data_IF_099576324060
#
_entry.id   IF_099576324060
#
_cell.length_a   1.000
_cell.length_b   1.000
_cell.length_c   1.000
_cell.angle_alpha   90.00
_cell.angle_beta   90.00
_cell.angle_gamma   90.00
#
_symmetry.space_group_name_H-M   'P 1'
#
loop_
_entity.id
_entity.type
_entity.pdbx_description
1 polymer ?
#
# COMPACT_ATOMS: atom_id res chain seq x y z
N UNK A 1 -52.83 -1.52 2.03
CA UNK A 1 -52.88 -1.13 3.89
C UNK A 1 -52.15 -2.42 4.48
N UNK A 2 -51.11 -2.78 4.55
CA UNK A 2 -49.85 -1.85 5.11
C UNK A 2 -48.58 -3.13 5.33
N UNK A 3 -47.12 -2.03 4.16
CA UNK A 3 -46.11 -2.66 4.42
C UNK A 3 -45.07 -1.90 4.91
N UNK A 4 -45.88 -0.97 5.85
CA UNK A 4 -44.87 0.32 6.19
C UNK A 4 -44.48 0.02 7.74
N UNK A 5 -44.22 -1.65 8.45
CA UNK A 5 -43.52 -1.51 9.89
C UNK A 5 -42.69 -2.60 9.10
N UNK A 6 -41.36 -2.92 8.91
CA UNK A 6 -40.00 -2.69 9.63
C UNK A 6 -39.58 -1.43 9.60
N UNK A 7 -39.83 -0.88 10.84
CA UNK A 7 -38.98 0.36 10.98
C UNK A 7 -37.99 -0.29 12.01
N UNK A 8 -36.79 -0.55 11.46
CA UNK A 8 -35.36 -1.37 11.45
C UNK A 8 -35.12 -0.36 12.63
N UNK A 9 -34.75 -1.27 13.27
CA UNK A 9 -34.15 -0.76 14.85
C UNK A 9 -33.16 0.08 14.43
N UNK A 10 -33.29 1.20 15.15
CA UNK A 10 -32.28 2.33 14.76
C UNK A 10 -30.69 1.75 15.06
N UNK A 11 -29.48 2.55 14.93
CA UNK A 11 -28.38 2.31 15.54
C UNK A 11 -28.82 2.53 16.53
N UNK A 12 -27.68 1.67 17.74
CA UNK A 12 -27.89 1.81 19.10
C UNK A 12 -26.89 3.60 19.22
N UNK A 13 -27.85 4.38 20.39
CA UNK A 13 -26.97 5.81 20.68
C UNK A 13 -25.73 5.47 21.10
N UNK A 14 -24.74 6.15 20.88
CA UNK A 14 -23.49 6.29 21.65
C UNK A 14 -24.06 7.06 22.93
N UNK A 15 -23.34 6.03 23.77
CA UNK A 15 -23.16 6.74 25.33
C UNK A 15 -22.36 8.05 24.92
N UNK A 16 -22.71 9.54 25.92
CA UNK A 16 -21.92 10.54 26.16
C UNK A 16 -20.68 9.88 26.26
N UNK A 17 -20.04 9.44 27.15
CA UNK A 17 -19.48 8.67 28.17
C UNK A 17 -18.10 7.88 26.80
N UNK A 18 -18.69 7.27 26.47
CA UNK A 18 -18.00 6.34 25.15
C UNK A 18 -17.37 7.26 24.10
N UNK A 19 -17.99 8.60 23.78
CA UNK A 19 -17.98 9.24 22.48
C UNK A 19 -16.72 10.24 23.04
N UNK A 20 -16.57 10.96 24.49
CA UNK A 20 -15.53 11.67 24.96
C UNK A 20 -14.77 10.90 25.18
N UNK A 21 -14.40 9.44 25.56
CA UNK A 21 -13.99 8.30 25.47
C UNK A 21 -13.17 8.18 24.40
N UNK A 22 -13.68 7.98 23.05
CA UNK A 22 -13.58 8.10 21.86
C UNK A 22 -12.40 9.67 21.21
N UNK A 23 -12.84 10.21 21.47
CA UNK A 23 -12.00 11.74 21.24
C UNK A 23 -10.48 11.67 21.70
N UNK A 24 -10.76 11.38 23.28
CA UNK A 24 -9.61 11.57 23.75
C UNK A 24 -8.57 10.10 23.89
N UNK A 25 -9.04 9.18 23.21
CA UNK A 25 -8.08 8.34 22.63
C UNK A 25 -7.68 8.52 21.67
N UNK A 26 -8.12 9.23 20.59
CA UNK A 26 -8.15 9.30 19.15
C UNK A 26 -7.15 10.61 19.35
N UNK A 27 -7.06 11.65 20.05
CA UNK A 27 -6.35 12.46 20.41
C UNK A 27 -5.20 11.99 20.51
N UNK A 28 -4.74 11.31 21.85
CA UNK A 28 -3.89 10.72 21.99
C UNK A 28 -2.91 9.88 21.36
N UNK A 29 -3.66 8.77 20.54
CA UNK A 29 -2.94 8.19 19.42
C UNK A 29 -2.14 8.93 18.19
N UNK A 30 -3.18 9.75 17.93
CA UNK A 30 -2.28 10.85 16.79
C UNK A 30 -1.05 11.47 17.56
N UNK A 31 -1.35 11.73 18.66
CA UNK A 31 -0.29 12.47 19.15
C UNK A 31 0.97 11.36 19.24
N UNK A 32 0.97 10.53 20.09
CA UNK A 32 1.48 9.40 20.28
C UNK A 32 2.48 9.03 18.83
N UNK A 33 1.69 8.74 17.64
CA UNK A 33 2.28 8.38 16.58
C UNK A 33 2.89 9.64 15.51
N UNK A 34 2.52 10.51 15.48
CA UNK A 34 3.48 11.87 15.56
C UNK A 34 4.53 11.49 16.40
N UNK A 35 4.77 11.67 17.75
CA UNK A 35 6.13 11.56 18.22
C UNK A 35 7.15 10.72 17.40
N UNK A 36 6.30 9.26 17.58
CA UNK A 36 7.52 8.12 17.08
C UNK A 36 7.80 8.40 15.45
N UNK A 37 6.81 8.78 14.71
CA UNK A 37 7.80 9.08 13.39
C UNK A 37 8.63 10.36 13.34
N UNK A 38 8.99 10.80 14.19
CA UNK A 38 9.99 11.89 14.67
C UNK A 38 10.90 11.75 15.33
N UNK A 39 10.65 10.83 16.46
CA UNK A 39 11.42 10.69 17.17
C UNK A 39 12.63 9.37 17.42
N UNK A 40 12.25 8.32 17.11
CA UNK A 40 12.66 7.27 16.35
C UNK A 40 12.70 6.16 17.99
N UNK A 41 12.48 6.24 18.95
CA UNK A 41 12.54 6.21 20.56
C UNK A 41 11.41 4.82 20.19
N UNK A 42 12.29 3.35 20.84
CA UNK A 42 11.20 2.59 21.25
C UNK A 42 10.37 2.68 22.37
N UNK A 43 10.11 3.43 23.17
CA UNK A 43 9.02 4.21 24.57
C UNK A 43 8.42 4.76 23.76
N UNK A 44 8.26 5.68 22.21
CA UNK A 44 7.38 6.13 21.53
C UNK A 44 6.78 4.63 20.06
N UNK A 45 7.08 3.94 19.99
CA UNK A 45 6.63 3.26 19.65
C UNK A 45 5.80 1.95 20.24
N UNK A 46 5.94 1.98 21.56
CA UNK A 46 5.38 1.42 22.86
C UNK A 46 3.56 2.11 23.25
N UNK A 47 3.91 3.71 24.07
CA UNK A 47 3.01 4.22 22.92
C UNK A 47 1.63 4.39 22.66
N UNK A 48 2.71 4.23 21.39
CA UNK A 48 1.75 3.47 19.62
C UNK A 48 0.83 2.31 19.89
N UNK A 49 1.77 1.26 20.43
CA UNK A 49 0.99 0.17 20.74
C UNK A 49 0.06 0.34 21.79
N UNK A 50 0.37 0.85 22.74
CA UNK A 50 -0.82 0.75 23.73
C UNK A 50 -2.25 2.05 23.47
N UNK A 51 -1.42 2.76 22.36
CA UNK A 51 -2.97 3.60 22.05
C UNK A 51 -3.45 2.81 21.02
N UNK A 52 -3.55 2.11 20.20
CA UNK A 52 -3.60 1.38 19.32
C UNK A 52 -4.49 0.23 20.24
N UNK A 53 -4.32 -0.19 21.04
CA UNK A 53 -4.59 -1.20 21.78
C UNK A 53 -6.29 -0.23 22.71
N UNK A 54 -5.83 0.65 22.76
CA UNK A 54 -6.89 1.29 23.78
C UNK A 54 -8.10 1.67 22.23
N UNK A 55 -7.78 1.87 21.37
CA UNK A 55 -8.55 2.41 20.34
C UNK A 55 -9.28 1.13 19.98
N UNK A 56 -8.73 -0.09 19.89
CA UNK A 56 -9.40 -1.33 19.78
C UNK A 56 -10.53 -2.05 20.60
N UNK A 57 -10.35 -1.75 21.76
CA UNK A 57 -11.20 -1.35 22.96
C UNK A 57 -12.35 -0.27 22.89
N UNK A 58 -11.86 0.61 22.37
CA UNK A 58 -13.55 1.34 21.99
C UNK A 58 -14.14 0.86 20.52
N UNK A 59 -13.40 0.70 19.57
CA UNK A 59 -14.23 0.30 18.16
C UNK A 59 -15.07 -1.07 18.52
N UNK A 60 -14.59 -2.21 19.35
CA UNK A 60 -15.54 -3.19 19.26
C UNK A 60 -16.31 -3.08 20.32
N UNK A 61 -16.70 -1.67 20.67
CA UNK A 61 -17.95 -1.21 21.57
C UNK A 61 -19.30 -1.44 20.43
N UNK A 62 -20.49 -1.78 20.77
CA UNK A 62 -21.76 -2.44 19.81
C UNK A 62 -21.74 -1.44 18.84
N UNK A 63 -22.14 0.03 19.73
CA UNK A 63 -22.69 0.68 19.32
C UNK A 63 -21.67 1.80 18.26
N UNK A 64 -20.00 1.83 18.61
CA UNK A 64 -19.51 2.02 17.45
C UNK A 64 -18.90 0.81 16.52
N UNK A 65 -18.81 -0.20 16.69
CA UNK A 65 -18.78 -1.25 15.45
C UNK A 65 -19.78 -1.13 14.57
N UNK A 66 -21.06 -0.90 15.02
CA UNK A 66 -22.23 -0.70 14.12
C UNK A 66 -22.33 -0.03 13.12
N UNK A 67 -21.99 1.90 13.68
CA UNK A 67 -21.78 2.81 12.95
C UNK A 67 -20.71 2.90 12.03
N UNK A 68 -19.46 1.76 12.53
CA UNK A 68 -18.57 1.33 11.47
C UNK A 68 -18.33 0.80 10.19
N UNK A 69 -19.62 -0.36 10.69
CA UNK A 69 -20.03 -1.43 9.53
C UNK A 69 -21.01 -0.69 8.73
N UNK A 70 -22.17 0.21 9.00
CA UNK A 70 -22.56 1.37 8.80
C UNK A 70 -22.51 1.57 7.54
N UNK A 71 -21.05 2.12 7.66
CA UNK A 71 -19.95 3.25 6.84
C UNK A 71 -19.18 2.17 5.70
N UNK A 72 -19.20 0.90 5.54
CA UNK A 72 -18.14 -0.36 5.59
C UNK A 72 -19.08 -0.04 3.71
N UNK A 73 -18.36 -0.52 2.69
CA UNK A 73 -19.10 -0.29 1.20
C UNK A 73 -20.43 0.25 0.83
N UNK A 74 -19.90 1.68 1.36
CA UNK A 74 -20.81 2.59 0.78
C UNK A 74 -20.09 4.02 0.11
N UNK A 75 -20.42 4.53 -0.98
CA UNK A 75 -19.85 5.92 -1.02
C UNK A 75 -19.60 6.81 -0.19
N UNK A 76 -20.45 7.51 0.72
CA UNK A 76 -20.13 8.10 1.76
C UNK A 76 -18.95 7.77 2.99
N UNK A 77 -18.86 6.49 3.23
CA UNK A 77 -18.17 6.09 4.11
C UNK A 77 -16.50 5.51 3.53
N UNK A 78 -16.41 4.52 3.32
CA UNK A 78 -15.26 3.74 2.61
C UNK A 78 -16.02 2.57 1.79
N UNK A 79 -14.92 2.21 0.79
CA UNK A 79 -15.23 1.17 -0.09
C UNK A 79 -14.23 -0.05 0.34
N UNK A 80 -14.77 -1.47 0.16
CA UNK A 80 -13.75 -2.48 0.57
C UNK A 80 -13.57 -3.26 -1.65
N UNK A 81 -12.57 -4.32 -1.39
CA UNK A 81 -12.70 -5.10 -2.54
C UNK A 81 -13.42 -6.13 -2.78
N UNK A 82 -13.99 -6.31 -1.10
CA UNK A 82 -15.42 -7.58 -0.73
C UNK A 82 -15.93 -7.04 -0.36
N UNK A 83 -16.82 -6.18 -1.40
CA UNK A 83 -18.38 -5.64 -1.28
C UNK A 83 -19.00 -6.69 -1.62
N UNK A 84 -20.16 -7.10 -0.51
CA UNK A 84 -21.16 -7.93 -0.78
C UNK A 84 -22.21 -8.16 -2.30
N UNK A 85 -22.17 -6.68 -2.46
CA UNK A 85 -23.29 -6.22 -3.48
C UNK A 85 -22.78 -6.89 -4.73
N UNK A 86 -21.20 -7.02 -4.88
CA UNK A 86 -20.60 -7.30 -6.12
C UNK A 86 -20.20 -8.78 -6.15
N UNK A 87 -20.58 -9.43 -7.44
CA UNK A 87 -21.04 -10.59 -7.77
C UNK A 87 -19.09 -10.98 -8.27
N UNK A 88 -18.78 -12.27 -7.24
CA UNK A 88 -17.07 -12.34 -7.62
C UNK A 88 -17.67 -13.17 -9.03
N UNK A 89 -16.52 -13.13 -10.29
CA UNK A 89 -16.36 -13.57 -11.60
C UNK A 89 -16.40 -14.99 -11.62
N UNK A 90 -15.20 -15.17 -10.82
CA UNK A 90 -14.52 -16.48 -10.80
C UNK A 90 -15.23 -17.33 -10.04
N UNK A 91 -16.36 -16.82 -8.87
CA UNK A 91 -16.59 -17.82 -8.12
C UNK A 91 -18.78 -18.15 -8.52
N UNK A 92 -19.03 -17.02 -9.20
CA UNK A 92 -20.19 -16.33 -9.42
C UNK A 92 -21.00 -16.76 -8.12
N UNK A 93 -20.54 -16.13 -7.20
CA UNK A 93 -21.04 -16.05 -6.01
C UNK A 93 -20.84 -14.75 -5.77
N UNK A 94 -21.73 -14.17 -4.68
CA UNK A 94 -21.55 -12.40 -3.77
C UNK A 94 -19.90 -12.42 -3.32
N UNK A 95 -19.19 -11.51 -2.95
CA UNK A 95 -18.29 -11.58 -2.22
C UNK A 95 -18.29 -11.69 -0.89
N UNK A 96 -17.36 -12.27 -0.16
CA UNK A 96 -17.94 -12.54 1.54
C UNK A 96 -17.27 -10.86 1.46
N UNK A 97 -17.55 -10.49 2.76
CA UNK A 97 -16.88 -9.07 3.31
C UNK A 97 -15.75 -9.63 3.90
N UNK A 98 -15.07 -8.44 4.43
CA UNK A 98 -14.07 -8.75 5.72
C UNK A 98 -14.71 -8.87 7.00
N UNK A 99 -13.97 -9.56 7.50
CA UNK A 99 -13.81 -9.82 8.69
C UNK A 99 -13.74 -8.25 9.93
N UNK A 100 -14.39 -8.38 11.06
CA UNK A 100 -14.39 -6.74 11.82
C UNK A 100 -13.43 -6.43 11.40
N UNK A 101 -12.01 -7.53 12.32
CA UNK A 101 -11.14 -7.34 12.95
C UNK A 101 -9.69 -6.58 11.95
N UNK A 102 -10.19 -6.94 10.33
CA UNK A 102 -9.67 -5.93 8.96
C UNK A 102 -10.04 -4.52 9.00
N UNK A 103 -11.32 -4.82 9.32
CA UNK A 103 -11.74 -3.23 9.20
C UNK A 103 -11.48 -2.07 9.85
N UNK A 104 -11.38 -2.73 11.24
CA UNK A 104 -11.35 -1.86 12.51
C UNK A 104 -9.64 -1.36 12.53
N UNK A 105 -8.83 -2.62 12.12
CA UNK A 105 -7.18 -2.10 11.73
C UNK A 105 -7.10 -1.24 10.50
N UNK A 106 -8.09 -0.99 9.68
CA UNK A 106 -7.73 -0.44 8.02
C UNK A 106 -8.18 1.14 8.67
N UNK A 107 -9.77 1.47 9.84
CA UNK A 107 -9.87 1.96 10.54
C UNK A 107 -9.22 2.98 11.10
N UNK A 108 -8.91 1.94 12.02
CA UNK A 108 -7.81 3.01 13.21
C UNK A 108 -6.47 3.50 12.16
N UNK A 109 -5.99 2.87 11.32
CA UNK A 109 -5.25 3.42 10.65
C UNK A 109 -5.12 4.39 10.00
N UNK A 110 -6.51 4.79 9.43
CA UNK A 110 -7.08 6.13 8.53
C UNK A 110 -6.88 7.04 9.39
N UNK A 111 -7.67 6.89 10.76
CA UNK A 111 -7.99 8.03 11.86
C UNK A 111 -6.27 8.62 12.52
N UNK A 112 -4.87 7.29 12.43
CA UNK A 112 -3.84 8.03 12.72
C UNK A 112 -3.14 8.76 11.92
N UNK A 113 -3.43 8.73 10.52
CA UNK A 113 -3.18 8.99 9.43
C UNK A 113 -3.79 10.32 9.26
N UNK A 114 -4.64 10.86 9.90
CA UNK A 114 -5.54 11.69 10.02
C UNK A 114 -6.86 12.37 8.64
N UNK A 115 -6.75 11.18 8.40
CA UNK A 115 -8.03 10.74 7.27
C UNK A 115 -9.54 10.11 7.84
N UNK A 116 -10.39 10.71 7.62
CA UNK A 116 -11.99 10.31 7.70
C UNK A 116 -12.67 9.02 7.69
N UNK A 117 -13.21 8.51 8.62
CA UNK A 117 -14.20 7.45 7.97
C UNK A 117 -15.41 7.60 7.15
N UNK A 118 -15.32 9.07 6.65
CA UNK A 118 -16.29 9.71 5.76
C UNK A 118 -15.50 9.98 4.60
N UNK A 119 -16.51 10.27 3.38
CA UNK A 119 -15.90 10.64 2.16
C UNK A 119 -14.96 10.15 1.06
N UNK A 120 -14.85 8.97 1.65
CA UNK A 120 -13.85 8.09 0.85
C UNK A 120 -12.42 8.27 1.17
N UNK A 121 -11.81 8.66 2.27
CA UNK A 121 -10.88 9.04 2.31
C UNK A 121 -10.09 7.71 2.55
N UNK A 122 -9.91 6.79 2.76
CA UNK A 122 -9.15 5.48 2.59
C UNK A 122 -10.06 4.11 2.15
N UNK A 123 -9.61 3.15 1.72
CA UNK A 123 -10.29 1.80 1.39
C UNK A 123 -9.67 0.75 2.07
N UNK A 124 -10.00 -0.12 1.58
CA UNK A 124 -9.33 -1.80 2.22
C UNK A 124 -9.49 -2.76 0.82
N UNK A 125 -8.28 -2.57 0.57
CA UNK A 125 -7.84 -3.52 -0.04
C UNK A 125 -6.88 -4.67 -0.45
N UNK A 126 -7.46 -5.38 -0.40
CA UNK A 126 -6.29 -7.07 -0.26
C UNK A 126 -6.27 -7.47 1.75
N UNK A 127 -7.11 -6.74 1.98
CA UNK A 127 -6.95 -6.60 4.12
C UNK A 127 -6.29 -5.61 4.57
N UNK A 128 -5.81 -4.53 3.46
CA UNK A 128 -4.88 -3.41 4.11
C UNK A 128 -5.79 -2.18 3.60
N UNK A 129 -4.86 -1.30 5.02
CA UNK A 129 -5.44 0.07 4.69
C UNK A 129 -4.80 0.90 3.32
N UNK A 130 -5.55 1.03 2.52
CA UNK A 130 -5.54 2.41 1.44
C UNK A 130 -6.01 3.61 1.07
N UNK A 131 -5.16 4.42 1.31
CA UNK A 131 -5.59 6.15 1.16
C UNK A 131 -5.91 6.30 -0.21
N UNK A 132 -7.16 7.09 -0.45
CA UNK A 132 -8.11 7.37 -1.75
C UNK A 132 -7.28 8.63 -2.11
N UNK A 133 -7.56 9.13 -3.53
CA UNK A 133 -7.37 10.35 -4.10
C UNK A 133 -8.03 11.09 -3.26
N UNK A 134 -9.55 11.05 -3.00
CA UNK A 134 -10.01 12.24 -1.94
C UNK A 134 -9.42 12.41 -0.36
N UNK A 135 -8.72 11.47 -0.18
CA UNK A 135 -8.09 11.06 1.35
C UNK A 135 -6.92 11.79 0.95
N UNK A 136 -5.89 12.09 0.14
CA UNK A 136 -4.37 12.65 0.13
C UNK A 136 -4.98 14.16 -0.03
N UNK A 137 -5.90 14.68 -1.14
CA UNK A 137 -6.93 15.66 -1.42
C UNK A 137 -7.35 16.60 -0.13
N UNK A 138 -8.04 15.74 1.04
CA UNK A 138 -8.39 15.95 2.38
C UNK A 138 -7.34 16.51 3.33
N UNK A 139 -5.76 15.57 2.88
CA UNK A 139 -4.68 15.70 3.69
C UNK A 139 -4.23 17.03 3.06
N UNK A 140 -3.98 17.21 1.78
CA UNK A 140 -3.40 18.12 1.43
C UNK A 140 -4.01 19.78 1.81
N UNK A 141 -5.08 19.92 1.63
CA UNK A 141 -5.84 20.69 2.31
C UNK A 141 -5.85 21.05 3.86
N UNK A 142 -5.44 20.36 4.81
CA UNK A 142 -5.08 20.72 6.00
C UNK A 142 -3.91 20.57 6.58
N UNK A 143 -2.81 20.23 5.59
CA UNK A 143 -1.63 20.60 5.74
C UNK A 143 -0.86 21.79 6.30
N UNK A 144 -0.60 22.11 7.16
CA UNK A 144 0.70 23.29 8.10
C UNK A 144 1.20 24.03 6.81
N UNK A 145 0.42 25.59 6.72
CA UNK A 145 0.93 26.61 5.91
C UNK A 145 0.72 26.15 4.18
N UNK A 146 0.04 24.96 3.79
CA UNK A 146 -0.31 24.99 2.47
C UNK A 146 -1.68 25.55 2.23
N UNK A 147 -1.20 26.72 0.92
CA UNK A 147 -2.59 26.82 0.17
C UNK A 147 -2.44 27.17 -0.79
N UNK A 148 -3.34 27.75 -1.98
CA UNK A 148 -3.35 27.70 -3.40
C UNK A 148 -3.09 26.34 -4.23
N UNK A 149 -3.22 25.44 -3.44
CA UNK A 149 -3.13 23.92 -3.94
C UNK A 149 -3.86 23.61 -5.09
N UNK A 150 -3.05 23.79 -6.46
CA UNK A 150 -3.65 23.40 -7.56
C UNK A 150 -2.63 22.04 -8.73
N UNK A 151 -3.57 20.85 -8.45
CA UNK A 151 -3.35 19.44 -9.48
C UNK A 151 -3.32 19.72 -10.67
N UNK A 152 -2.21 19.43 -11.74
CA UNK A 152 -3.12 19.01 -13.21
C UNK A 152 -3.05 18.24 -13.45
N UNK A 153 -3.76 17.17 -14.03
CA UNK A 153 -3.05 15.78 -14.25
C UNK A 153 -3.10 15.34 -16.12
N UNK A 154 -2.05 15.10 -16.92
CA UNK A 154 -2.22 15.41 -17.99
C UNK A 154 -3.07 13.97 -18.63
N UNK A 155 -3.33 14.15 -19.97
CA UNK A 155 -3.99 12.45 -20.60
C UNK A 155 -2.51 11.57 -20.47
N UNK A 156 -3.40 10.26 -20.48
CA UNK A 156 -2.38 8.79 -20.66
C UNK A 156 -1.35 8.74 -21.88
N UNK A 157 -0.69 9.21 -21.82
CA UNK A 157 0.74 8.49 -22.98
C UNK A 157 1.10 6.91 -22.78
N UNK A 158 0.59 6.60 -24.01
CA UNK A 158 1.56 4.73 -24.23
C UNK A 158 2.63 4.96 -24.40
N UNK A 159 3.61 4.02 -23.67
CA UNK A 159 4.72 3.85 -23.59
C UNK A 159 4.85 2.63 -23.65
N UNK A 160 6.06 1.61 -24.36
CA UNK A 160 6.42 0.38 -23.87
C UNK A 160 7.04 0.13 -22.86
N UNK A 161 5.94 -0.91 -21.76
CA UNK A 161 6.34 -1.37 -20.81
C UNK A 161 5.44 -0.45 -19.56
N UNK A 162 4.19 0.33 -19.75
CA UNK A 162 2.70 0.92 -19.60
C UNK A 162 2.72 2.50 -20.18
N UNK A 163 1.95 2.90 -19.12
CA UNK A 163 1.08 4.48 -19.61
C UNK A 163 1.83 5.23 -18.53
N UNK A 164 2.29 6.47 -19.03
CA UNK A 164 2.73 7.44 -18.36
C UNK A 164 1.80 8.78 -18.45
N UNK A 165 1.36 9.12 -17.23
CA UNK A 165 0.67 10.41 -17.34
C UNK A 165 1.74 11.35 -16.50
N UNK A 166 1.88 12.49 -17.28
CA UNK A 166 2.40 13.94 -16.62
C UNK A 166 1.56 14.27 -15.96
N UNK A 167 2.04 14.82 -15.00
CA UNK A 167 1.12 15.42 -13.72
C UNK A 167 2.05 16.83 -13.28
N UNK A 168 1.60 17.72 -12.83
CA UNK A 168 2.26 19.01 -12.22
C UNK A 168 1.56 19.73 -10.84
N UNK A 169 1.79 20.42 -10.15
CA UNK A 169 1.21 21.22 -9.44
C UNK A 169 1.76 22.21 -8.90
N UNK A 170 1.36 23.15 -8.37
CA UNK A 170 1.47 24.30 -8.05
C UNK A 170 1.03 24.55 -6.48
N UNK A 171 1.53 25.40 -5.60
CA UNK A 171 0.93 25.71 -3.94
C UNK A 171 2.10 26.72 -3.70
N UNK A 172 1.54 27.10 -2.50
CA UNK A 172 1.62 28.23 -1.43
C UNK A 172 2.06 27.45 -0.26
N UNK A 173 3.72 27.84 0.21
CA UNK A 173 4.25 27.03 1.25
C UNK A 173 5.23 28.33 1.73
N UNK A 174 5.03 28.38 3.05
CA UNK A 174 6.50 29.09 3.94
C UNK A 174 6.70 30.35 2.99
N UNK A 175 5.32 31.13 2.61
CA UNK A 175 5.57 32.39 2.00
C UNK A 175 5.91 32.36 0.51
N UNK A 176 6.68 30.81 -0.18
CA UNK A 176 7.42 30.90 -1.41
C UNK A 176 6.27 29.91 -2.21
N UNK A 177 6.34 30.43 -3.56
CA UNK A 177 5.18 29.39 -4.22
C UNK A 177 6.20 28.14 -4.50
N UNK A 178 5.79 26.82 -4.35
CA UNK A 178 6.29 25.89 -4.83
C UNK A 178 5.50 25.13 -5.99
N UNK A 179 6.32 23.86 -6.59
CA UNK A 179 5.88 23.40 -7.78
C UNK A 179 6.40 21.66 -7.40
N UNK A 180 5.98 21.01 -8.31
CA UNK A 180 6.06 19.51 -8.32
C UNK A 180 5.72 19.47 -9.88
N UNK A 181 6.76 18.75 -10.78
CA UNK A 181 6.20 18.44 -12.33
C UNK A 181 7.10 17.09 -12.22
N UNK A 182 5.88 15.80 -12.38
CA UNK A 182 6.19 14.26 -12.30
C UNK A 182 5.54 13.67 -13.51
N UNK A 183 6.10 12.91 -14.26
CA UNK A 183 5.85 12.03 -15.14
C UNK A 183 5.52 10.39 -14.00
N UNK A 184 4.04 9.75 -14.02
CA UNK A 184 3.39 8.98 -13.15
C UNK A 184 3.77 7.55 -13.94
N UNK A 185 4.54 6.28 -14.12
CA UNK A 185 3.93 5.22 -14.25
C UNK A 185 3.00 5.01 -14.17
N UNK A 186 1.71 3.96 -14.87
CA UNK A 186 0.28 3.39 -14.42
C UNK A 186 0.64 1.96 -15.65
N UNK A 187 0.56 1.02 -14.72
CA UNK A 187 0.32 -0.52 -15.09
C UNK A 187 -0.87 -0.15 -15.64
N UNK A 188 -1.26 -0.42 -16.90
CA UNK A 188 -2.27 -0.82 -18.31
C UNK A 188 -2.71 -2.38 -18.24
N UNK A 189 -3.72 -2.51 -18.00
CA UNK A 189 -4.12 -3.94 -18.53
C UNK A 189 -5.34 -4.01 -19.61
N UNK A 190 -5.44 -5.12 -19.85
CA UNK A 190 -6.50 -4.59 -21.48
C UNK A 190 -7.64 -4.50 -21.05
N UNK A 191 -8.44 -4.03 -19.85
CA UNK A 191 -9.14 -3.80 -19.77
C UNK A 191 -9.66 -2.62 -18.99
N UNK A 192 -8.09 -2.15 -18.57
CA UNK A 192 -7.88 -0.17 -18.15
C UNK A 192 -8.74 0.39 -19.08
N UNK A 193 -9.59 1.26 -18.56
CA UNK A 193 -10.33 2.59 -18.92
C UNK A 193 -9.27 3.82 -18.40
N UNK A 194 -9.51 4.76 -19.48
CA UNK A 194 -8.50 6.12 -19.36
C UNK A 194 -9.03 6.72 -18.30
N UNK A 195 -9.94 6.84 -17.78
CA UNK A 195 -10.49 7.60 -16.25
C UNK A 195 -9.91 6.83 -15.21
N UNK A 196 -9.77 5.15 -15.05
CA UNK A 196 -8.81 4.36 -14.23
C UNK A 196 -7.49 4.94 -14.25
N UNK A 197 -6.69 4.89 -15.48
CA UNK A 197 -5.32 5.40 -15.55
C UNK A 197 -5.37 6.50 -14.43
N UNK A 198 -6.29 7.56 -15.09
CA UNK A 198 -5.57 9.07 -14.43
C UNK A 198 -6.41 8.70 -12.84
N UNK A 199 -7.37 7.60 -12.82
CA UNK A 199 -7.82 7.99 -11.59
C UNK A 199 -6.44 7.59 -10.51
N UNK A 200 -5.67 6.59 -10.84
CA UNK A 200 -4.50 5.77 -10.10
C UNK A 200 -3.40 7.29 -10.49
N UNK A 201 -2.63 7.33 -11.40
CA UNK A 201 -1.93 8.16 -11.75
C UNK A 201 -2.26 10.01 -10.53
N UNK A 202 -3.17 9.98 -10.18
CA UNK A 202 -4.02 11.10 -9.43
C UNK A 202 -3.59 10.97 -8.06
N UNK A 203 -3.85 9.89 -7.57
CA UNK A 203 -3.67 8.77 -6.84
C UNK A 203 -2.32 9.44 -6.14
N UNK A 204 -1.36 8.08 -7.18
CA UNK A 204 0.38 8.33 -7.12
C UNK A 204 0.83 9.72 -6.49
N UNK A 205 0.11 10.50 -7.70
CA UNK A 205 0.71 12.34 -7.77
C UNK A 205 0.45 12.91 -6.49
N UNK A 206 -1.06 13.12 -5.94
CA UNK A 206 -0.82 13.58 -4.97
C UNK A 206 -0.63 13.26 -3.46
N UNK A 207 -0.40 11.67 -3.47
CA UNK A 207 0.64 10.84 -2.25
C UNK A 207 2.14 11.82 -2.36
N UNK A 208 2.61 11.74 -3.89
CA UNK A 208 3.90 12.92 -3.68
C UNK A 208 4.02 13.91 -3.44
N UNK A 209 3.06 14.87 -3.70
CA UNK A 209 2.82 16.24 -3.23
C UNK A 209 2.47 16.09 -1.85
N UNK A 210 1.84 15.68 -1.17
CA UNK A 210 1.47 15.38 0.26
C UNK A 210 2.87 14.72 1.03
N UNK A 211 3.72 14.03 0.47
CA UNK A 211 5.17 13.26 0.97
C UNK A 211 6.34 14.32 1.20
N UNK A 212 6.08 15.36 -0.24
CA UNK A 212 6.81 16.08 -0.18
C UNK A 212 6.57 18.07 0.45
N UNK A 213 5.14 17.83 0.82
CA UNK A 213 4.69 18.83 1.46
C UNK A 213 4.97 18.96 3.84
N UNK A 214 4.65 17.33 3.72
CA UNK A 214 5.04 17.01 5.23
C UNK A 214 6.28 16.25 5.58
N UNK A 215 6.66 15.94 4.65
CA UNK A 215 8.06 15.00 5.05
C UNK A 215 7.20 13.39 5.77
N UNK A 216 5.76 13.09 5.74
CA UNK A 216 5.14 11.64 6.24
C UNK A 216 4.74 11.27 4.94
N UNK A 217 5.39 9.93 5.11
CA UNK A 217 5.67 8.89 4.10
C UNK A 217 3.86 7.94 4.50
N UNK A 218 3.07 7.91 3.79
CA UNK A 218 2.39 6.86 3.78
C UNK A 218 2.02 5.74 2.73
N UNK A 219 2.00 4.39 3.40
CA UNK A 219 2.10 3.25 2.62
C UNK A 219 1.60 2.92 1.08
N UNK A 220 2.63 2.82 0.24
CA UNK A 220 1.66 2.47 -1.35
C UNK A 220 0.90 0.95 -0.99
N UNK A 221 -0.61 0.96 -0.28
CA UNK A 221 -0.87 -0.42 -0.35
C UNK A 221 -1.45 -0.44 -1.40
N UNK A 222 -1.02 -0.66 -2.50
CA UNK A 222 -0.95 -1.32 -3.48
C UNK A 222 0.10 -2.61 -4.21
N UNK A 223 -1.02 -3.64 -3.97
CA UNK A 223 -0.08 -4.93 -4.70
C UNK A 223 0.94 -5.08 -5.75
N UNK A 224 1.99 -4.23 -5.71
CA UNK A 224 2.96 -4.33 -6.52
C UNK A 224 3.43 -3.22 -7.48
N UNK A 225 3.77 -2.28 -7.12
CA UNK A 225 4.45 -1.34 -7.33
C UNK A 225 5.48 -0.69 -6.86
N UNK A 226 7.34 -1.01 -7.25
CA UNK A 226 8.29 -0.49 -7.15
C UNK A 226 8.40 0.78 -8.23
N UNK A 227 8.39 2.31 -7.88
CA UNK A 227 8.68 3.51 -8.41
C UNK A 227 9.87 3.42 -9.11
N UNK A 228 10.55 3.48 -10.26
CA UNK A 228 11.61 4.61 -10.63
C UNK A 228 11.14 6.04 -10.24
N UNK A 229 12.54 7.12 -10.10
CA UNK A 229 12.53 7.97 -9.26
C UNK A 229 12.93 8.72 -10.27
N UNK A 230 12.53 9.66 -11.42
CA UNK A 230 13.90 9.99 -12.52
C UNK A 230 13.29 11.64 -11.77
N UNK A 231 14.53 12.42 -11.35
CA UNK A 231 14.35 13.53 -10.35
C UNK A 231 14.53 14.71 -11.48
N UNK A 232 13.61 15.48 -11.27
CA UNK A 232 13.77 17.02 -12.06
C UNK A 232 14.53 18.06 -11.19
N UNK A 233 15.49 18.49 -11.96
CA UNK A 233 16.48 19.24 -11.03
C UNK A 233 15.14 20.63 -10.75
N UNK A 234 15.39 21.24 -9.53
CA UNK A 234 15.17 22.77 -9.74
C UNK A 234 14.81 23.43 -10.77
N UNK A 235 14.12 24.15 -11.39
CA UNK A 235 14.44 25.58 -12.42
C UNK A 235 14.14 26.50 -11.90
N UNK A 236 15.55 27.65 -12.23
CA UNK A 236 15.85 28.89 -11.41
C UNK A 236 14.88 29.61 -12.00
N UNK A 237 14.23 30.61 -10.87
CA UNK A 237 13.59 31.60 -10.81
C UNK A 237 14.31 32.78 -12.12
N UNK A 238 13.07 32.94 -12.48
CA UNK A 238 12.41 33.84 -13.91
C UNK A 238 13.09 35.51 -13.79
N UNK A 239 14.14 35.61 -14.71
CA UNK A 239 14.81 36.91 -14.52
C UNK A 239 14.03 38.10 -14.43
N UNK A 240 13.98 38.85 -13.26
CA UNK A 240 13.38 40.16 -13.28
C UNK A 240 14.43 41.36 -14.08
N UNK A 241 13.66 42.42 -15.20
CA UNK A 241 14.45 42.78 -15.91
C UNK A 241 15.14 44.07 -15.54
N UNK A 242 16.04 44.18 -15.36
CA UNK A 242 16.59 45.48 -15.10
C UNK A 242 17.71 46.03 -15.73
N UNK A 243 17.43 47.20 -15.98
CA UNK A 243 17.97 47.58 -17.59
C UNK A 243 19.55 47.70 -17.08
N UNK A 244 20.12 47.68 -18.39
CA UNK A 244 21.61 47.83 -18.33
C UNK A 244 22.59 49.11 -17.88
N UNK A 245 23.85 49.30 -17.19
CA UNK A 245 24.62 49.92 -17.80
C UNK A 245 26.46 48.93 -17.15
N UNK A 246 27.23 48.51 -17.93
CA UNK A 246 28.81 48.62 -17.72
C UNK A 246 29.47 47.88 -17.76
N UNK A 247 29.93 47.10 -18.36
CA UNK A 247 31.70 47.10 -19.21
C UNK A 247 32.25 46.33 -17.52
N UNK A 248 33.03 45.04 -18.05
CA UNK A 248 34.76 44.47 -17.76
C UNK A 248 34.65 43.43 -17.15
N UNK A 249 35.60 42.59 -17.57
CA UNK A 249 36.26 41.43 -18.56
C UNK A 249 36.67 40.15 -17.23
N UNK A 250 35.88 38.87 -17.07
CA UNK A 250 36.43 37.59 -17.93
C UNK A 250 37.33 36.90 -17.19
N UNK A 251 37.68 35.81 -15.75
CA UNK A 251 38.31 34.87 -16.08
C UNK A 251 37.71 33.66 -15.61
N UNK A 252 38.10 32.40 -16.29
CA UNK A 252 37.67 31.23 -16.16
C UNK A 252 39.13 30.37 -16.07
N UNK A 253 39.06 28.56 -15.37
CA UNK A 253 38.32 28.09 -14.80
C UNK A 253 38.99 27.53 -13.96
N UNK A 254 37.90 26.42 -13.28
CA UNK A 254 37.96 24.88 -12.34
C UNK A 254 39.39 24.05 -12.70
N UNK A 255 39.91 23.41 -11.38
CA UNK A 255 39.72 22.03 -12.22
C UNK A 255 39.30 21.08 -11.06
N UNK A 256 39.20 19.78 -10.72
CA UNK A 256 38.18 18.91 -10.32
C UNK A 256 39.22 18.26 -8.99
N UNK A 257 38.76 17.26 -8.09
CA UNK A 257 39.39 16.25 -8.10
C UNK A 257 38.49 14.84 -8.20
N UNK A 258 39.68 13.69 -8.39
CA UNK A 258 39.17 12.53 -8.96
C UNK A 258 38.25 11.73 -7.73
N UNK A 259 37.79 10.22 -8.25
CA UNK A 259 36.86 9.69 -7.31
C UNK A 259 37.81 8.47 -6.29
N UNK A 260 37.26 8.05 -5.09
CA UNK A 260 37.76 6.86 -4.15
C UNK A 260 36.69 6.14 -4.58
N UNK A 261 37.32 4.99 -5.10
CA UNK A 261 37.23 3.26 -4.71
C UNK A 261 36.20 3.14 -3.59
N UNK A 262 35.41 1.72 -4.11
CA UNK A 262 35.03 0.41 -3.62
C UNK A 262 35.35 0.29 -1.91
N UNK A 263 34.34 -0.63 -1.59
CA UNK A 263 34.48 -1.61 -0.31
C UNK A 263 33.11 -1.63 0.04
N UNK A 264 32.50 -2.72 0.54
CA UNK A 264 32.48 -4.15 0.60
C UNK A 264 31.54 -4.54 1.44
N UNK A 265 30.75 -5.55 1.15
CA UNK A 265 29.47 -6.53 2.10
C UNK A 265 29.87 -7.27 2.89
N UNK A 266 29.28 -7.46 4.16
CA UNK A 266 29.00 -8.48 4.64
C UNK A 266 27.57 -8.70 5.11
N UNK A 267 27.38 -9.98 5.13
CA UNK A 267 25.72 -10.47 5.39
C UNK A 267 25.98 -10.89 6.98
N UNK A 268 24.53 -10.64 7.74
CA UNK A 268 24.41 -11.37 9.29
C UNK A 268 23.10 -11.84 9.05
N UNK A 269 23.59 -13.66 9.19
CA UNK A 269 22.74 -14.44 9.34
C UNK A 269 22.03 -14.14 10.63
N UNK A 270 20.36 -14.10 10.95
CA UNK A 270 19.79 -14.25 12.38
C UNK A 270 18.96 -15.46 11.99
N UNK A 271 19.25 -16.61 12.69
CA UNK A 271 18.01 -18.16 12.72
C UNK A 271 16.93 -17.20 13.75
N UNK A 272 15.62 -17.90 13.10
CA UNK A 272 14.88 -18.15 14.79
C UNK A 272 13.88 -19.75 15.11
N UNK A 273 13.88 -20.00 15.60
CA UNK A 273 13.81 -21.54 15.86
C UNK A 273 12.03 -21.61 16.30
N UNK A 274 11.32 -22.00 15.96
CA UNK A 274 9.43 -22.46 16.23
C UNK A 274 9.52 -23.57 17.27
N UNK A 275 8.70 -23.29 18.03
CA UNK A 275 7.80 -24.18 18.99
C UNK A 275 6.19 -23.34 19.23
N UNK A 276 4.97 -23.85 19.00
CA UNK A 276 4.55 -24.75 18.61
C UNK A 276 3.60 -25.69 19.79
N UNK A 277 2.22 -25.93 19.49
CA UNK A 277 0.84 -26.54 19.87
C UNK A 277 -0.60 -26.38 19.83
N UNK A 278 -1.48 -27.42 19.59
CA UNK A 278 -2.46 -27.98 18.52
C UNK A 278 -3.71 -27.93 18.47
N UNK A 279 -4.56 -28.43 17.49
CA UNK A 279 -4.41 -29.25 16.05
C UNK A 279 -6.47 -28.90 15.64
N UNK A 280 -6.20 -28.84 14.30
CA UNK A 280 -7.52 -29.49 13.40
C UNK A 280 -6.84 -30.27 12.26
N UNK A 281 -7.17 -31.31 11.34
CA UNK A 281 -6.60 -31.95 10.49
C UNK A 281 -6.02 -31.03 9.07
N UNK A 282 -4.77 -30.89 9.15
CA UNK A 282 -3.76 -29.62 8.00
C UNK A 282 -3.36 -30.52 7.36
N UNK A 283 -3.86 -30.56 6.05
CA UNK A 283 -3.00 -30.90 4.79
C UNK A 283 -1.57 -30.59 5.07
N UNK A 284 -0.64 -31.20 5.42
CA UNK A 284 0.26 -30.00 5.04
C UNK A 284 1.68 -29.81 3.94
N UNK A 285 1.95 -28.83 4.27
CA UNK A 285 2.27 -28.11 3.02
C UNK A 285 2.74 -28.43 1.61
N UNK A 286 3.75 -29.39 1.97
CA UNK A 286 4.26 -30.38 1.25
C UNK A 286 3.37 -31.50 0.66
N UNK A 287 1.90 -32.11 1.14
CA UNK A 287 1.15 -33.13 0.31
C UNK A 287 0.19 -31.53 -0.60
N UNK A 288 0.42 -31.27 0.03
CA UNK A 288 -0.57 -29.55 -1.20
C UNK A 288 0.44 -29.74 -2.16
N UNK A 289 2.05 -29.78 -1.92
CA UNK A 289 2.44 -29.50 -3.07
C UNK A 289 2.62 -31.08 -3.84
N UNK A 290 2.46 -31.98 -2.86
CA UNK A 290 2.51 -32.93 -4.04
C UNK A 290 1.95 -33.67 -4.83
N UNK A 291 0.03 -32.56 -4.26
CA UNK A 291 -1.14 -32.73 -5.02
C UNK A 291 -1.07 -32.25 -6.38
N UNK A 292 -0.91 -30.62 -6.64
CA UNK A 292 -1.17 -30.48 -7.59
C UNK A 292 0.26 -29.80 -8.48
N UNK A 293 1.52 -30.47 -8.10
CA UNK A 293 2.37 -31.14 -8.75
C UNK A 293 1.87 -32.48 -9.73
N UNK A 294 1.62 -33.98 -8.92
CA UNK A 294 1.13 -34.57 -9.95
C UNK A 294 -0.28 -34.56 -10.40
N UNK A 295 -0.91 -33.67 -9.81
CA UNK A 295 -2.11 -33.55 -10.77
C UNK A 295 -2.16 -32.69 -11.97
N UNK A 296 -0.79 -31.66 -12.28
CA UNK A 296 -0.30 -31.10 -13.28
C UNK A 296 0.81 -31.93 -14.28
N UNK A 297 0.52 -33.67 -13.64
CA UNK A 297 1.39 -34.53 -14.71
C UNK A 297 2.88 -34.81 -14.77
N UNK A 298 3.74 -34.32 -13.91
CA UNK A 298 4.95 -33.64 -13.24
C UNK A 298 5.03 -35.12 -11.82
N UNK A 299 6.40 -35.71 -12.60
CA UNK A 299 6.98 -36.75 -11.54
C UNK A 299 7.32 -35.69 -10.43
N UNK A 300 8.22 -36.48 -9.66
CA UNK A 300 8.82 -35.43 -8.23
C UNK A 300 10.02 -35.80 -8.69
N UNK A 301 10.76 -36.37 -9.47
CA UNK A 301 11.80 -36.22 -10.20
C UNK A 301 12.24 -34.97 -11.12
N UNK A 302 10.74 -34.75 -12.22
CA UNK A 302 10.72 -33.50 -12.63
C UNK A 302 10.69 -31.84 -11.77
N UNK A 303 10.02 -32.24 -10.89
CA UNK A 303 10.09 -30.91 -10.10
C UNK A 303 11.26 -31.16 -8.85
N UNK A 304 11.89 -31.76 -8.67
CA UNK A 304 13.44 -31.57 -8.22
C UNK A 304 14.10 -31.54 -9.07
N UNK A 305 14.38 -31.85 -10.17
CA UNK A 305 15.40 -31.36 -11.36
C UNK A 305 15.32 -29.83 -11.47
N UNK A 306 13.96 -29.66 -11.68
CA UNK A 306 13.58 -27.83 -11.99
C UNK A 306 13.57 -27.30 -10.76
N UNK A 307 13.46 -27.68 -9.40
CA UNK A 307 13.54 -26.88 -7.72
C UNK A 307 14.98 -27.05 -8.27
N UNK A 308 15.72 -27.61 -7.98
CA UNK A 308 17.28 -27.19 -7.70
C UNK A 308 18.44 -26.46 -8.67
N UNK A 309 17.69 -27.01 -9.94
CA UNK A 309 18.15 -25.80 -11.03
C UNK A 309 17.68 -24.31 -10.55
N UNK A 310 16.18 -23.63 -10.57
CA UNK A 310 15.73 -22.42 -9.96
C UNK A 310 16.93 -22.22 -8.33
N UNK A 311 17.43 -23.24 -7.68
CA UNK A 311 17.90 -22.82 -6.26
C UNK A 311 17.30 -22.79 -5.44
N UNK A 312 15.90 -23.25 -5.23
CA UNK A 312 15.14 -23.70 -4.22
C UNK A 312 15.74 -24.46 -2.77
N UNK A 313 16.24 -25.31 -3.00
CA UNK A 313 17.14 -26.30 -2.41
C UNK A 313 18.40 -26.34 -3.27
N UNK A 314 19.47 -27.02 -2.85
CA UNK A 314 20.86 -27.61 -3.27
C UNK A 314 20.49 -29.43 -2.65
N UNK A 315 20.04 -29.94 -1.92
CA UNK A 315 20.20 -31.13 -1.27
C UNK A 315 19.26 -32.16 -2.34
N UNK A 316 19.44 -33.15 -2.48
CA UNK A 316 18.91 -34.78 -3.47
C UNK A 316 17.68 -34.93 -2.39
N UNK A 317 16.64 -34.83 -2.38
CA UNK A 317 15.21 -35.46 -1.78
C UNK A 317 15.29 -36.37 -2.90
N UNK A 318 14.35 -37.42 -1.35
CA UNK A 318 13.71 -38.83 -1.49
C UNK A 318 12.00 -38.52 -1.96
N UNK A 319 11.31 -37.78 -1.93
CA UNK A 319 10.43 -37.26 -1.65
C UNK A 319 9.45 -36.13 -1.34
N UNK A 320 8.57 -35.85 -1.68
CA UNK A 320 8.12 -34.03 -1.41
C UNK A 320 7.84 -34.26 0.44
N UNK A 321 7.88 -34.71 1.15
CA UNK A 321 7.70 -35.10 2.47
C UNK A 321 9.16 -34.14 2.91
N UNK A 322 10.37 -34.30 2.48
CA UNK A 322 11.54 -34.19 2.87
C UNK A 322 11.57 -32.76 2.26
N UNK A 323 10.77 -31.44 1.24
CA UNK A 323 11.07 -30.53 0.69
C UNK A 323 10.70 -29.53 1.79
N UNK A 324 11.69 -28.18 2.35
CA UNK A 324 11.38 -27.62 3.34
C UNK A 324 10.38 -27.38 3.22
N UNK A 325 9.73 -26.43 4.30
CA UNK A 325 7.92 -26.39 4.63
C UNK A 325 8.35 -25.01 4.41
N UNK A 326 9.31 -24.12 4.27
CA UNK A 326 9.25 -22.63 3.76
C UNK A 326 9.59 -22.32 2.23
N UNK A 327 9.90 -23.42 1.23
CA UNK A 327 9.70 -23.62 0.33
C UNK A 327 8.55 -24.16 -0.43
N UNK A 328 7.93 -25.49 0.18
CA UNK A 328 6.51 -25.52 -0.43
C UNK A 328 5.77 -24.62 -0.05
N UNK A 329 5.67 -24.33 1.46
CA UNK A 329 4.86 -22.62 0.64
C UNK A 329 4.72 -21.38 -0.03
N UNK A 330 6.44 -21.66 -0.25
CA UNK A 330 6.26 -20.63 -1.16
C UNK A 330 5.50 -20.86 -3.05
N UNK A 331 5.75 -22.20 -2.69
CA UNK A 331 5.68 -22.85 -3.89
C UNK A 331 3.78 -22.92 -4.76
N UNK A 332 3.68 -22.76 -3.41
CA UNK A 332 2.14 -23.24 -3.04
C UNK A 332 1.15 -21.96 -3.35
N UNK A 333 2.06 -20.84 -2.90
CA UNK A 333 1.83 -19.38 -3.34
C UNK A 333 0.90 -19.16 -4.97
N UNK A 334 2.06 -19.90 -6.06
CA UNK A 334 1.84 -19.95 -7.41
C UNK A 334 1.83 -21.44 -8.31
N UNK A 335 0.67 -21.95 -7.70
CA UNK A 335 1.06 -23.35 -8.18
C UNK A 335 0.90 -23.68 -10.27
N UNK A 336 0.36 -22.23 -10.83
CA UNK A 336 -0.06 -22.19 -11.69
C UNK A 336 1.62 -21.77 -12.52
N UNK A 337 2.37 -20.66 -12.00
CA UNK A 337 3.53 -20.08 -12.39
C UNK A 337 4.35 -21.40 -11.96
N UNK A 338 4.52 -22.58 -11.08
CA UNK A 338 5.46 -23.03 -11.04
C UNK A 338 4.98 -24.46 -11.78
N UNK A 339 3.76 -25.04 -12.22
CA UNK A 339 3.55 -25.89 -13.25
C UNK A 339 4.47 -25.97 -14.68
N UNK A 340 3.92 -24.68 -14.94
CA UNK A 340 4.31 -23.76 -16.31
C UNK A 340 5.58 -24.00 -16.57
N UNK A 341 6.01 -23.69 -15.60
CA UNK A 341 7.93 -23.60 -15.35
C UNK A 341 8.71 -25.09 -15.38
N UNK A 342 7.96 -25.82 -14.84
CA UNK A 342 8.60 -26.88 -14.97
C UNK A 342 8.20 -27.76 -16.46
N UNK A 343 7.17 -27.43 -16.64
CA UNK A 343 6.90 -27.80 -18.16
C UNK A 343 7.91 -27.19 -19.36
N UNK A 344 8.04 -25.76 -19.28
CA UNK A 344 9.32 -24.75 -19.90
C UNK A 344 10.66 -25.62 -19.64
N UNK A 345 10.66 -25.92 -18.60
CA UNK A 345 12.09 -26.88 -18.42
C UNK A 345 12.36 -28.31 -18.66
N UNK A 346 11.22 -28.95 -19.02
CA UNK A 346 11.32 -30.06 -19.81
C UNK A 346 11.53 -30.13 -20.96
N UNK A 347 10.71 -29.09 -21.66
CA UNK A 347 10.89 -28.37 -23.03
C UNK A 347 12.94 -27.87 -23.71
N UNK A 348 13.15 -27.72 -22.79
CA UNK A 348 14.43 -27.02 -22.83
C UNK A 348 15.64 -27.85 -22.58
N UNK A 349 15.54 -29.09 -22.65
CA UNK A 349 16.53 -30.28 -22.71
C UNK A 349 16.83 -31.07 -23.29
N UNK A 350 17.09 -30.70 -24.27
CA UNK A 350 17.35 -31.54 -25.63
C UNK A 350 18.17 -30.04 -25.94
#
# INVERSE_FOLDING_TARGET
MSNIQRRGAGLPAVPAETATALEAATTQAIAAFGNATTGGSVIAALEVAKAIEDLRVLFDQPEIKARIVALQDTPLGFRTDKDPRVVNRKTNQPNVPYDYAVVREAAIEAGLRGLQLVGNQFNIISGRFYATKEGFEALIRKAPGVSGFRPIIGVPGNKPGGVLVECEATWQQGGAQQNLKVTIPVKSDDYSSADQLIGKATRKFLRRCYEMMTGSTVPEGDTGDDAVVVEAKPAPAAPQFRRATDTGPAAAPTPAPTPVVEAEVVPTTTAATTQAVPAAPATTPQEELAAFVVAGGHTFDEFQAWARHQRFYVDELTGFDEVPVAVANRLNKSKSGVLKSIAAHKGGSR
#
